data_IF_239719408084
#
_entry.id   IF_239719408084
#
_cell.length_a   1.000
_cell.length_b   1.000
_cell.length_c   1.000
_cell.angle_alpha   90.00
_cell.angle_beta   90.00
_cell.angle_gamma   90.00
#
_symmetry.space_group_name_H-M   'P 1'
#
loop_
_entity.id
_entity.type
_entity.pdbx_description
1 polymer ?
#
# COMPACT_ATOMS: atom_id res chain seq x y z
N UNK A 1 26.14 -30.46 21.10
CA UNK A 1 25.88 -29.82 22.36
C UNK A 1 24.54 -28.37 21.55
N UNK A 2 23.46 -28.60 21.32
CA UNK A 2 22.49 -28.04 20.91
C UNK A 2 21.72 -27.04 21.61
N UNK A 3 22.13 -25.49 21.68
CA UNK A 3 21.64 -24.92 22.95
C UNK A 3 19.95 -24.22 22.63
N UNK A 4 19.31 -25.04 23.66
CA UNK A 4 17.67 -24.17 23.59
C UNK A 4 17.42 -22.74 23.64
N UNK A 5 16.92 -21.85 23.24
CA UNK A 5 16.84 -21.27 23.37
C UNK A 5 15.21 -20.96 23.47
N UNK A 6 14.93 -20.41 25.09
CA UNK A 6 13.72 -20.04 26.00
C UNK A 6 13.25 -18.88 25.07
N UNK A 7 11.83 -19.40 24.49
CA UNK A 7 10.69 -18.62 24.57
C UNK A 7 10.25 -17.76 25.80
N UNK A 8 10.47 -16.14 25.72
CA UNK A 8 9.95 -16.04 27.01
C UNK A 8 8.60 -15.30 26.94
N UNK A 9 7.97 -15.72 27.73
CA UNK A 9 6.06 -15.87 27.46
C UNK A 9 6.09 -14.19 28.28
N UNK A 10 5.89 -13.22 27.51
CA UNK A 10 5.70 -11.76 28.15
C UNK A 10 4.64 -11.96 28.43
N UNK A 11 3.95 -12.08 29.89
CA UNK A 11 2.58 -11.84 30.58
C UNK A 11 2.03 -10.29 30.44
N UNK A 12 1.08 -10.26 29.70
CA UNK A 12 0.20 -8.40 29.39
C UNK A 12 -0.70 -8.81 30.85
N UNK A 13 -0.47 -7.51 31.57
CA UNK A 13 -0.92 -7.10 32.52
C UNK A 13 -2.39 -6.45 32.58
N UNK A 14 -3.32 -7.17 32.76
CA UNK A 14 -4.75 -6.10 32.78
C UNK A 14 -4.64 -5.75 33.90
N UNK A 15 -4.63 -3.61 33.79
CA UNK A 15 -4.85 -2.95 34.79
C UNK A 15 -6.37 -2.30 34.81
N UNK A 16 -7.17 -2.20 35.34
CA UNK A 16 -8.21 -1.76 35.48
C UNK A 16 -8.20 -0.08 35.90
N UNK A 17 -9.13 0.52 35.28
CA UNK A 17 -10.00 1.48 35.83
C UNK A 17 -9.62 2.56 37.07
N UNK A 18 -9.43 3.71 36.45
CA UNK A 18 -9.91 4.61 37.07
C UNK A 18 -9.79 6.39 36.51
N UNK A 19 -11.38 6.82 36.84
CA UNK A 19 -11.60 8.28 36.99
C UNK A 19 -11.60 9.15 36.10
N UNK A 20 -12.68 9.96 36.10
CA UNK A 20 -12.88 11.38 35.57
C UNK A 20 -12.25 12.70 35.43
N UNK A 21 -11.46 12.63 34.73
CA UNK A 21 -10.74 14.08 34.88
C UNK A 21 -11.75 15.50 34.29
N UNK A 22 -11.86 16.32 35.63
CA UNK A 22 -12.91 17.56 34.86
C UNK A 22 -11.95 17.99 34.21
N UNK A 23 -12.08 18.19 32.63
CA UNK A 23 -12.05 18.92 31.69
C UNK A 23 -12.29 20.60 32.10
N UNK A 24 -11.29 21.42 32.14
CA UNK A 24 -11.28 22.69 32.20
C UNK A 24 -10.98 22.93 31.05
N UNK A 25 -11.79 23.76 30.84
CA UNK A 25 -11.93 24.67 29.57
C UNK A 25 -11.31 25.67 29.18
N UNK A 26 -10.04 25.49 28.70
CA UNK A 26 -9.07 26.42 28.23
C UNK A 26 -9.16 27.31 27.01
N UNK A 27 -8.48 28.75 27.12
CA UNK A 27 -8.98 29.73 26.33
C UNK A 27 -8.96 29.37 24.50
N UNK A 28 -10.39 29.79 23.99
CA UNK A 28 -10.66 29.82 22.37
C UNK A 28 -9.27 30.36 22.01
N UNK A 29 -8.84 28.80 21.55
CA UNK A 29 -8.08 28.65 20.16
C UNK A 29 -8.85 29.72 18.96
N UNK A 30 -8.28 31.37 18.83
CA UNK A 30 -8.39 31.46 17.14
C UNK A 30 -7.78 30.57 16.48
N UNK A 31 -8.88 29.74 15.85
CA UNK A 31 -8.43 29.24 14.69
C UNK A 31 -7.24 29.91 13.64
N UNK A 32 -6.19 29.54 13.50
CA UNK A 32 -4.86 30.21 12.71
C UNK A 32 -5.95 29.66 11.44
N UNK A 33 -6.30 30.51 10.49
CA UNK A 33 -6.33 29.87 9.44
C UNK A 33 -5.25 30.02 8.62
N UNK A 34 -4.73 28.48 8.50
CA UNK A 34 -3.84 28.31 7.22
C UNK A 34 -3.60 29.26 6.30
N UNK A 35 -2.51 29.90 5.54
CA UNK A 35 -2.99 30.35 4.35
C UNK A 35 -2.93 29.61 3.64
N UNK A 36 -3.71 29.66 2.82
CA UNK A 36 -4.26 28.75 1.55
C UNK A 36 -2.70 29.03 0.45
N UNK A 37 -2.28 27.37 0.37
CA UNK A 37 -0.81 27.33 -0.27
C UNK A 37 -1.16 27.45 -1.95
N UNK A 38 -0.95 28.52 -2.57
CA UNK A 38 -1.24 28.50 -4.19
C UNK A 38 -1.49 27.25 -4.77
N UNK A 39 -0.62 26.04 -4.33
CA UNK A 39 -0.99 24.95 -5.11
C UNK A 39 -2.19 24.29 -5.13
N UNK A 40 -2.83 24.63 -3.83
CA UNK A 40 -4.21 23.54 -3.59
C UNK A 40 -5.17 24.83 -4.46
N UNK A 41 -4.94 25.71 -5.00
CA UNK A 41 -6.66 26.39 -5.52
C UNK A 41 -6.04 26.05 -7.09
N UNK A 42 -4.84 25.57 -7.72
CA UNK A 42 -4.72 24.98 -9.35
C UNK A 42 -5.11 23.61 -9.03
N UNK A 43 -4.92 22.74 -7.93
CA UNK A 43 -5.56 21.44 -7.84
C UNK A 43 -7.18 21.41 -7.92
N UNK A 44 -7.80 22.47 -6.94
CA UNK A 44 -9.14 22.49 -6.95
C UNK A 44 -9.70 23.04 -8.28
N UNK A 45 -8.85 24.04 -9.56
CA UNK A 45 -9.31 24.66 -10.73
C UNK A 45 -9.41 22.92 -11.50
N UNK A 46 -8.08 22.24 -11.51
CA UNK A 46 -8.18 20.93 -12.27
C UNK A 46 -9.03 20.29 -11.86
N UNK A 47 -9.79 19.83 -10.83
CA UNK A 47 -10.71 19.23 -10.58
C UNK A 47 -12.05 19.65 -10.72
N UNK A 48 -12.43 20.95 -10.39
CA UNK A 48 -13.65 21.18 -11.32
C UNK A 48 -13.75 21.55 -12.52
N UNK A 49 -12.49 21.89 -13.59
CA UNK A 49 -12.67 21.57 -14.63
C UNK A 49 -12.61 20.19 -15.69
N UNK A 50 -12.38 19.22 -14.56
CA UNK A 50 -12.49 17.70 -15.45
C UNK A 50 -14.14 17.19 -15.16
N UNK A 51 -14.33 18.27 -13.54
CA UNK A 51 -15.79 17.28 -13.56
C UNK A 51 -16.89 18.22 -14.41
N UNK A 52 -16.81 19.48 -15.00
CA UNK A 52 -17.41 20.33 -15.70
C UNK A 52 -17.32 19.48 -17.28
N UNK A 53 -16.77 18.72 -16.96
CA UNK A 53 -17.02 17.53 -18.91
C UNK A 53 -17.09 16.23 -18.50
N UNK A 54 -18.05 15.95 -17.71
CA UNK A 54 -19.07 15.02 -17.15
C UNK A 54 -18.55 13.70 -16.03
N UNK A 55 -17.02 14.06 -16.39
CA UNK A 55 -16.37 13.17 -15.01
C UNK A 55 -16.70 12.63 -13.80
N UNK A 56 -17.16 11.67 -13.27
CA UNK A 56 -17.41 11.45 -11.90
C UNK A 56 -16.19 12.31 -11.30
N UNK A 57 -16.98 12.40 -9.80
CA UNK A 57 -15.60 13.17 -9.05
C UNK A 57 -14.63 12.36 -8.33
N UNK A 58 -15.04 10.85 -8.36
CA UNK A 58 -13.64 9.43 -7.98
C UNK A 58 -12.74 10.12 -9.12
N UNK A 59 -13.36 9.75 -10.94
CA UNK A 59 -12.20 9.93 -11.67
C UNK A 59 -11.58 11.25 -11.79
N UNK A 60 -11.72 12.30 -11.56
CA UNK A 60 -11.48 13.66 -11.33
C UNK A 60 -10.57 13.60 -10.17
N UNK A 61 -10.71 12.75 -8.60
CA UNK A 61 -9.80 13.33 -7.78
C UNK A 61 -8.40 12.22 -8.58
N UNK A 62 -8.84 10.82 -9.14
CA UNK A 62 -7.78 9.76 -9.18
C UNK A 62 -6.82 10.58 -10.73
N UNK A 63 -7.36 11.26 -11.71
CA UNK A 63 -6.75 12.25 -12.66
C UNK A 63 -5.77 12.98 -12.22
N UNK A 64 -6.37 13.89 -10.91
CA UNK A 64 -5.52 15.26 -10.41
C UNK A 64 -4.00 14.06 -9.70
N UNK A 65 -4.04 13.27 -8.73
CA UNK A 65 -3.42 12.06 -8.00
C UNK A 65 -2.61 11.95 -8.99
N UNK A 66 -3.00 11.18 -10.45
CA UNK A 66 -2.25 10.38 -10.83
C UNK A 66 -1.08 11.79 -11.59
N UNK A 67 -1.83 12.89 -11.74
CA UNK A 67 -0.99 14.12 -12.43
C UNK A 67 0.28 14.96 -11.38
N UNK A 68 -0.43 14.92 -10.05
CA UNK A 68 0.45 15.13 -8.81
C UNK A 68 1.63 13.76 -8.62
N UNK A 69 1.66 12.54 -9.20
CA UNK A 69 2.60 11.72 -8.76
C UNK A 69 3.89 12.12 -8.99
N UNK A 70 5.25 11.97 -8.13
CA UNK A 70 6.66 12.76 -8.21
C UNK A 70 7.25 11.45 -9.47
N UNK A 71 6.44 11.45 -10.33
CA UNK A 71 7.32 10.74 -11.36
C UNK A 71 6.99 11.58 -12.81
N UNK A 72 6.08 12.10 -12.74
CA UNK A 72 5.36 13.18 -13.60
C UNK A 72 6.11 14.47 -14.21
N UNK A 73 6.86 15.06 -13.27
CA UNK A 73 7.58 16.06 -13.23
C UNK A 73 6.26 17.22 -13.70
N UNK A 74 5.38 17.07 -13.18
CA UNK A 74 4.32 18.01 -12.97
C UNK A 74 4.30 18.82 -11.25
N UNK A 75 4.31 20.19 -11.64
CA UNK A 75 4.72 20.83 -10.16
C UNK A 75 3.09 20.93 -9.24
N UNK A 76 2.67 21.63 -8.24
CA UNK A 76 1.20 21.97 -7.60
C UNK A 76 0.56 22.68 -8.43
N UNK A 77 1.41 23.81 -8.95
CA UNK A 77 0.53 24.84 -9.80
C UNK A 77 0.42 24.58 -11.08
N UNK A 78 1.10 23.67 -11.41
CA UNK A 78 0.94 23.55 -13.35
C UNK A 78 -0.18 22.09 -13.50
N UNK A 79 -0.63 21.32 -12.75
CA UNK A 79 -1.68 20.47 -12.82
C UNK A 79 -2.99 20.69 -13.49
N UNK A 80 -3.09 22.07 -13.05
CA UNK A 80 -4.55 22.50 -13.87
C UNK A 80 -3.90 22.54 -15.35
N UNK A 81 -3.07 23.39 -15.74
CA UNK A 81 -2.43 23.55 -17.23
C UNK A 81 -1.64 22.43 -18.11
N UNK A 82 -1.60 21.45 -17.11
CA UNK A 82 -1.65 19.80 -17.67
C UNK A 82 -2.60 19.07 -18.01
N UNK A 83 -3.67 19.45 -17.13
CA UNK A 83 -4.92 18.66 -17.75
C UNK A 83 -5.82 19.68 -18.72
N UNK A 84 -5.67 20.98 -18.72
CA UNK A 84 -5.99 21.76 -19.97
C UNK A 84 -5.50 21.26 -21.38
N UNK A 85 -3.88 21.12 -21.15
CA UNK A 85 -3.39 20.51 -22.38
C UNK A 85 -3.86 18.88 -22.75
N UNK A 86 -3.81 18.03 -21.66
CA UNK A 86 -4.48 16.82 -22.17
C UNK A 86 -5.68 17.10 -22.82
N UNK A 87 -6.58 17.64 -22.58
CA UNK A 87 -8.46 18.00 -23.08
C UNK A 87 -8.09 18.13 -23.99
N UNK A 88 -7.03 18.70 -24.70
CA UNK A 88 -7.06 19.71 -26.04
C UNK A 88 -8.44 20.31 -26.39
N UNK A 89 -8.50 20.71 -27.60
CA UNK A 89 -9.66 21.69 -28.54
C UNK A 89 -10.70 20.63 -28.15
N UNK A 90 -11.08 20.79 -26.79
CA UNK A 90 -12.37 19.58 -26.63
C UNK A 90 -13.79 20.40 -27.54
N UNK A 91 -13.52 22.02 -27.36
CA UNK A 91 -14.71 22.58 -28.11
C UNK A 91 -14.49 22.17 -29.67
N UNK A 92 -13.80 21.37 -30.44
CA UNK A 92 -13.78 20.64 -31.71
C UNK A 92 -13.91 19.30 -31.35
N UNK A 93 -14.08 18.39 -30.55
CA UNK A 93 -13.91 17.10 -30.34
C UNK A 93 -12.49 16.32 -30.14
N UNK A 94 -11.73 17.35 -30.08
CA UNK A 94 -10.08 16.82 -30.21
C UNK A 94 -9.82 16.63 -28.41
N UNK A 95 -8.91 15.70 -28.30
CA UNK A 95 -8.91 14.83 -27.04
C UNK A 95 -7.29 15.00 -26.94
N UNK A 96 -6.69 15.16 -26.13
CA UNK A 96 -4.88 14.93 -26.34
C UNK A 96 -4.74 14.41 -25.51
N UNK A 97 -5.62 13.23 -24.83
CA UNK A 97 -5.43 12.14 -24.31
C UNK A 97 -5.51 12.04 -22.67
N UNK A 98 -7.25 13.20 -22.38
CA UNK A 98 -7.70 13.53 -20.89
C UNK A 98 -8.73 11.78 -21.34
N UNK A 99 -8.93 11.84 -22.04
CA UNK A 99 -10.13 10.83 -21.97
C UNK A 99 -9.38 9.12 -21.71
N UNK A 100 -8.12 9.18 -22.57
CA UNK A 100 -7.34 7.70 -22.21
C UNK A 100 -7.03 7.73 -20.80
N UNK A 101 -6.35 8.83 -20.27
CA UNK A 101 -6.15 8.77 -18.70
C UNK A 101 -7.30 8.33 -18.24
N UNK A 102 -8.21 9.09 -18.26
CA UNK A 102 -9.84 8.85 -17.26
C UNK A 102 -10.04 7.11 -17.34
N UNK A 103 -9.82 6.86 -18.59
CA UNK A 103 -10.58 5.32 -18.82
C UNK A 103 -9.17 4.51 -17.73
N UNK A 104 -8.23 5.06 -18.17
CA UNK A 104 -6.96 4.22 -17.07
C UNK A 104 -7.66 4.16 -15.85
N UNK A 105 -7.58 5.28 -15.12
CA UNK A 105 -7.88 5.72 -13.39
C UNK A 105 -9.24 4.63 -13.47
N UNK A 106 -10.28 4.94 -14.25
CA UNK A 106 -11.43 4.41 -13.69
C UNK A 106 -11.35 2.66 -13.93
N UNK A 107 -10.33 2.29 -14.52
CA UNK A 107 -9.73 0.62 -14.72
C UNK A 107 -9.26 0.21 -13.29
N UNK A 108 -8.69 1.69 -12.85
CA UNK A 108 -7.21 0.79 -11.84
C UNK A 108 -8.87 1.16 -10.10
N UNK A 109 -9.71 2.15 -10.57
CA UNK A 109 -10.79 2.65 -9.43
C UNK A 109 -11.53 0.82 -9.62
N UNK A 110 -12.13 0.51 -10.63
CA UNK A 110 -12.88 -0.92 -10.67
C UNK A 110 -12.01 -1.65 -10.46
N UNK A 111 -10.79 -1.92 -10.66
CA UNK A 111 -9.94 -2.95 -9.80
C UNK A 111 -9.41 -3.11 -7.99
N UNK A 112 -9.70 -1.57 -8.11
CA UNK A 112 -9.84 -1.61 -6.06
C UNK A 112 -11.22 -1.62 -5.66
N UNK A 113 -11.91 -1.06 -6.25
CA UNK A 113 -13.74 -1.25 -5.88
C UNK A 113 -13.88 -3.02 -5.77
N UNK A 114 -14.57 -2.79 -4.71
CA UNK A 114 -14.90 -4.31 -3.78
C UNK A 114 -13.73 -4.85 -3.34
N UNK A 115 -12.39 -4.97 -3.34
CA UNK A 115 -10.87 -5.23 -2.49
C UNK A 115 -11.33 -4.88 -1.22
N UNK A 116 -11.09 -5.84 -0.14
CA UNK A 116 -10.99 -5.84 1.50
C UNK A 116 -9.42 -4.72 1.20
N UNK A 117 -9.48 -4.17 2.09
CA UNK A 117 -8.03 -3.84 2.65
C UNK A 117 -7.17 -4.72 3.76
N UNK A 118 -6.48 -5.65 3.36
CA UNK A 118 -5.62 -6.14 4.38
C UNK A 118 -4.43 -5.41 5.25
N UNK A 119 -4.44 -5.52 5.75
CA UNK A 119 -3.08 -5.12 7.39
C UNK A 119 -2.11 -6.07 7.65
N UNK A 120 -0.73 -5.87 7.29
CA UNK A 120 0.15 -6.75 8.20
C UNK A 120 1.45 -6.29 8.40
N UNK A 121 2.13 -7.23 9.31
CA UNK A 121 3.42 -6.66 10.18
C UNK A 121 4.56 -7.41 9.03
N UNK A 122 5.24 -6.05 8.78
CA UNK A 122 6.68 -6.37 8.36
C UNK A 122 7.95 -6.53 9.59
N UNK A 123 8.54 -7.39 9.21
CA UNK A 123 9.65 -7.16 10.47
C UNK A 123 11.32 -7.15 9.45
N UNK A 124 12.02 -6.17 9.20
CA UNK A 124 13.36 -5.99 8.93
C UNK A 124 14.36 -6.81 9.25
N UNK A 125 15.38 -7.38 8.28
CA UNK A 125 16.40 -8.23 8.40
C UNK A 125 17.56 -7.88 9.69
N UNK A 126 17.56 -6.58 9.72
CA UNK A 126 18.53 -5.68 10.59
C UNK A 126 18.00 -5.77 12.18
N UNK A 127 17.12 -6.61 12.49
CA UNK A 127 16.44 -6.32 13.85
C UNK A 127 15.83 -4.79 14.62
N UNK A 128 15.48 -4.06 13.07
CA UNK A 128 14.70 -2.89 13.43
C UNK A 128 13.44 -3.40 14.03
N UNK A 129 12.60 -2.06 14.52
CA UNK A 129 11.54 -2.14 14.59
C UNK A 129 10.59 -2.70 13.68
N UNK A 130 9.26 -3.54 14.04
CA UNK A 130 8.08 -4.00 12.67
C UNK A 130 7.16 -3.16 12.51
N UNK A 131 7.40 -2.70 11.43
CA UNK A 131 6.36 -1.53 10.83
C UNK A 131 4.91 -2.49 10.19
N UNK A 132 4.14 -1.65 10.06
CA UNK A 132 2.30 -2.33 9.95
C UNK A 132 2.57 -1.58 8.34
N UNK A 133 2.04 -2.35 7.78
CA UNK A 133 1.65 -2.27 5.72
C UNK A 133 0.12 -2.64 5.72
N UNK A 134 -0.16 -1.67 4.77
CA UNK A 134 -1.68 -1.71 4.49
C UNK A 134 -1.95 -2.17 2.95
N UNK A 135 -2.48 -3.15 2.23
CA UNK A 135 -2.28 -3.18 0.84
C UNK A 135 -3.96 -3.71 0.51
N UNK A 136 -4.61 -3.75 -1.00
CA UNK A 136 -5.60 -4.72 -0.92
C UNK A 136 -5.49 -5.90 -1.29
N UNK A 137 -6.75 -6.55 -0.86
CA UNK A 137 -6.55 -8.42 -1.19
C UNK A 137 -6.32 -8.26 -2.72
N UNK A 138 -5.65 -9.36 -3.48
CA UNK A 138 -4.67 -9.68 -4.04
C UNK A 138 -3.97 -8.95 -4.73
N UNK A 139 -3.35 -8.01 -4.23
CA UNK A 139 -2.22 -7.37 -4.81
C UNK A 139 -0.72 -8.07 -3.64
N UNK A 140 0.33 -8.30 -4.49
CA UNK A 140 1.76 -9.13 -4.25
C UNK A 140 1.98 -8.11 -3.13
N UNK A 141 2.89 -8.50 -2.53
CA UNK A 141 3.92 -7.38 -1.89
C UNK A 141 4.33 -6.75 -2.46
N UNK A 142 5.34 -6.97 -3.97
CA UNK A 142 6.18 -5.92 -4.46
C UNK A 142 4.56 -4.68 -5.10
N UNK A 143 3.58 -4.95 -5.63
CA UNK A 143 2.51 -3.79 -5.90
C UNK A 143 1.86 -2.92 -4.60
N UNK A 144 2.26 -3.74 -3.32
CA UNK A 144 1.91 -2.78 -1.70
C UNK A 144 3.15 -2.24 -1.54
N UNK A 145 4.42 -2.60 -2.12
CA UNK A 145 5.57 -1.61 -1.90
C UNK A 145 5.61 -0.51 -3.36
N UNK A 146 5.30 -0.94 -3.94
CA UNK A 146 4.78 0.29 -5.08
C UNK A 146 4.03 1.22 -5.06
N UNK A 147 3.09 0.37 -5.01
CA UNK A 147 1.61 1.34 -5.07
C UNK A 147 0.52 1.14 -3.86
N UNK A 148 0.87 0.76 -2.76
CA UNK A 148 0.42 0.33 -1.51
C UNK A 148 0.32 1.80 -0.54
N UNK A 149 -0.66 1.76 0.46
CA UNK A 149 -0.72 2.97 1.15
C UNK A 149 -0.02 3.28 2.57
N UNK A 150 0.04 4.07 2.65
CA UNK A 150 0.55 4.49 4.16
C UNK A 150 1.69 4.30 4.50
N UNK A 151 2.61 5.17 5.64
CA UNK A 151 4.41 4.99 5.49
C UNK A 151 4.88 3.12 5.49
N UNK A 152 4.31 2.42 5.40
CA UNK A 152 4.58 0.89 5.82
C UNK A 152 5.01 0.64 4.18
N UNK A 153 4.36 1.43 3.03
CA UNK A 153 4.40 1.07 1.94
C UNK A 153 5.82 1.81 1.50
N UNK A 154 6.11 2.39 1.95
CA UNK A 154 7.24 3.32 1.27
C UNK A 154 8.87 2.79 2.44
N UNK A 155 8.13 2.22 3.40
CA UNK A 155 9.23 1.75 4.33
C UNK A 155 9.52 0.23 3.08
N UNK A 156 8.64 -0.83 3.20
CA UNK A 156 8.65 -1.69 2.45
C UNK A 156 9.25 -1.85 1.14
N UNK A 157 9.21 -0.53 0.33
CA UNK A 157 9.91 -0.45 -0.67
C UNK A 157 11.17 -0.57 -0.94
N UNK A 158 12.03 0.22 0.09
CA UNK A 158 13.30 0.09 0.77
C UNK A 158 14.07 -1.18 0.65
N UNK A 159 13.64 -2.29 1.22
CA UNK A 159 13.42 -4.20 1.54
C UNK A 159 13.37 -4.58 0.20
N UNK A 160 12.43 -4.76 -0.40
CA UNK A 160 11.65 -5.15 -1.73
C UNK A 160 12.67 -4.41 -2.67
N UNK A 161 13.75 -5.13 -3.40
CA UNK A 161 14.15 -4.25 -4.58
C UNK A 161 12.87 -5.06 -6.11
N UNK A 162 12.57 -6.36 -6.06
CA UNK A 162 12.30 -6.96 -7.05
C UNK A 162 12.58 -6.60 -8.51
N UNK A 163 13.66 -6.83 -9.13
CA UNK A 163 14.76 -6.52 -9.75
C UNK A 163 14.29 -7.10 -10.97
N UNK A 164 13.13 -8.12 -11.01
CA UNK A 164 12.76 -8.71 -12.09
C UNK A 164 11.05 -8.37 -12.43
N UNK A 165 10.75 -7.57 -11.80
CA UNK A 165 9.06 -6.90 -11.87
C UNK A 165 8.58 -8.03 -11.79
N UNK A 166 8.62 -9.19 -10.85
CA UNK A 166 7.89 -10.33 -10.87
C UNK A 166 7.62 -11.65 -11.38
N UNK A 167 8.79 -11.08 -12.76
CA UNK A 167 8.79 -12.69 -14.11
C UNK A 167 9.49 -13.58 -13.29
N UNK A 168 9.58 -14.08 -11.73
CA UNK A 168 10.44 -14.94 -11.67
C UNK A 168 11.76 -14.86 -11.89
N UNK A 169 13.14 -14.31 -12.83
CA UNK A 169 14.15 -14.01 -13.38
C UNK A 169 15.19 -13.53 -11.95
N UNK A 170 14.61 -13.13 -10.74
CA UNK A 170 15.64 -12.95 -10.25
C UNK A 170 15.22 -13.70 -8.16
N UNK A 171 16.33 -13.51 -7.49
CA UNK A 171 16.11 -13.63 -5.93
C UNK A 171 16.00 -12.21 -5.21
N UNK A 172 15.91 -11.12 -5.55
CA UNK A 172 16.07 -9.99 -4.37
C UNK A 172 14.32 -9.62 -4.37
N UNK A 173 13.56 -10.70 -4.06
CA UNK A 173 12.41 -10.03 -3.56
C UNK A 173 12.14 -11.26 -2.27
N UNK A 174 12.63 -12.11 -2.49
CA UNK A 174 12.78 -12.97 -1.01
C UNK A 174 12.02 -13.06 0.23
N UNK A 175 11.37 -13.60 0.63
CA UNK A 175 10.27 -13.22 2.15
C UNK A 175 10.32 -14.29 3.05
N UNK A 176 10.17 -14.31 4.33
CA UNK A 176 9.77 -15.17 5.32
C UNK A 176 8.56 -15.29 5.76
N UNK A 177 7.47 -15.84 5.49
CA UNK A 177 6.38 -16.06 6.02
C UNK A 177 6.09 -16.65 7.10
N UNK A 178 5.67 -16.10 8.65
CA UNK A 178 5.28 -16.87 9.69
C UNK A 178 4.30 -18.28 9.20
N UNK A 179 4.99 -19.47 10.04
CA UNK A 179 4.14 -20.71 9.80
C UNK A 179 2.74 -20.86 9.51
N UNK A 180 2.10 -20.02 10.55
CA UNK A 180 0.85 -20.14 10.74
C UNK A 180 -0.06 -19.49 9.22
N UNK A 181 0.60 -18.54 8.33
CA UNK A 181 0.03 -18.30 7.57
C UNK A 181 1.08 -18.59 6.11
N UNK A 182 2.33 -19.76 6.27
CA UNK A 182 2.67 -20.46 5.54
C UNK A 182 1.63 -21.83 4.85
N UNK A 183 0.90 -22.28 5.63
CA UNK A 183 0.07 -23.07 5.47
C UNK A 183 -1.17 -23.24 4.96
N UNK A 184 -1.69 -21.32 4.82
CA UNK A 184 -2.56 -20.88 3.95
C UNK A 184 -1.96 -20.52 2.78
N UNK A 185 -0.84 -20.13 2.52
CA UNK A 185 -0.34 -19.60 1.37
C UNK A 185 0.21 -20.63 0.35
N UNK A 186 -0.49 -22.00 0.92
CA UNK A 186 0.56 -23.39 -0.09
C UNK A 186 1.77 -23.23 -0.17
N UNK A 187 2.59 -24.10 -0.37
CA UNK A 187 4.02 -24.85 -1.23
C UNK A 187 4.43 -23.81 -2.40
N UNK A 188 5.57 -23.12 -2.54
CA UNK A 188 6.04 -22.12 -3.20
C UNK A 188 5.96 -23.61 -4.85
N UNK A 189 5.73 -23.02 -6.11
CA UNK A 189 5.76 -24.01 -6.94
C UNK A 189 7.11 -24.18 -7.81
N UNK A 190 7.05 -25.63 -8.27
CA UNK A 190 8.88 -25.98 -8.74
C UNK A 190 9.58 -24.97 -9.43
N UNK A 191 9.02 -24.07 -10.20
CA UNK A 191 9.04 -22.98 -10.98
C UNK A 191 10.45 -22.15 -9.66
N UNK A 192 9.78 -21.90 -8.53
CA UNK A 192 9.95 -21.15 -7.16
C UNK A 192 11.05 -22.05 -6.51
N UNK A 193 11.31 -22.85 -6.50
CA UNK A 193 11.74 -23.78 -5.99
C UNK A 193 13.51 -23.72 -6.54
N UNK A 194 13.96 -22.93 -7.03
CA UNK A 194 15.20 -22.90 -7.83
C UNK A 194 16.22 -22.68 -6.81
N UNK A 195 16.22 -23.21 -5.15
CA UNK A 195 17.35 -23.55 -4.33
C UNK A 195 17.63 -24.93 -4.20
N UNK A 196 19.06 -24.75 -4.16
CA UNK A 196 19.63 -25.87 -3.96
C UNK A 196 19.43 -26.54 -2.97
N UNK A 197 19.02 -27.93 -2.63
CA UNK A 197 18.56 -28.82 -1.83
C UNK A 197 19.18 -28.52 -0.21
N UNK A 198 20.63 -28.14 -0.55
CA UNK A 198 21.10 -28.10 0.63
C UNK A 198 20.94 -26.28 2.15
N UNK A 199 20.39 -25.48 0.99
CA UNK A 199 19.59 -24.18 1.72
C UNK A 199 17.99 -24.75 1.63
N UNK A 200 17.86 -25.61 2.03
CA UNK A 200 16.18 -25.91 2.25
C UNK A 200 16.07 -25.94 3.86
N UNK A 201 15.56 -24.95 3.98
CA UNK A 201 15.21 -24.57 5.51
C UNK A 201 13.94 -24.81 5.42
N UNK A 202 12.85 -25.54 6.26
CA UNK A 202 11.99 -26.37 6.16
C UNK A 202 10.46 -25.39 6.09
N UNK A 203 10.82 -23.54 6.28
CA UNK A 203 9.94 -22.68 6.69
C UNK A 203 10.13 -21.55 5.71
N UNK A 204 10.50 -21.57 4.68
CA UNK A 204 11.50 -20.42 4.46
C UNK A 204 11.44 -20.30 3.18
N UNK A 205 11.30 -18.70 2.77
CA UNK A 205 11.22 -18.61 0.82
C UNK A 205 9.80 -19.04 0.12
N UNK A 206 9.06 -18.03 -0.05
CA UNK A 206 8.04 -18.03 -1.05
C UNK A 206 8.92 -16.58 -2.09
N UNK A 207 8.80 -17.31 -2.83
CA UNK A 207 8.64 -15.72 -4.18
C UNK A 207 7.35 -14.70 -4.50
N UNK A 208 7.60 -14.02 -4.23
CA UNK A 208 6.42 -12.81 -4.13
C UNK A 208 5.27 -13.16 -5.05
N UNK A 209 5.48 -13.44 -6.00
CA UNK A 209 4.49 -13.77 -6.73
C UNK A 209 3.03 -14.56 -6.79
N UNK A 210 3.36 -15.59 -5.77
CA UNK A 210 2.73 -16.30 -5.12
C UNK A 210 2.27 -16.05 -3.88
N UNK A 211 2.70 -14.88 -3.16
CA UNK A 211 2.04 -14.23 -2.41
C UNK A 211 0.93 -13.61 -2.35
N UNK A 212 0.67 -12.89 -3.54
CA UNK A 212 -0.75 -12.36 -4.51
C UNK A 212 -1.73 -13.26 -3.90
N UNK A 213 -1.43 -14.48 -4.39
CA UNK A 213 -2.57 -15.65 -3.89
C UNK A 213 -3.26 -15.67 -2.39
N UNK A 214 -2.04 -15.86 -1.74
CA UNK A 214 -2.29 -15.56 0.15
C UNK A 214 -3.13 -14.81 0.28
N UNK A 215 -3.48 -13.42 0.25
CA UNK A 215 -4.04 -12.38 0.68
C UNK A 215 -5.60 -12.88 0.80
N UNK A 216 -6.28 -13.72 -0.20
CA UNK A 216 -7.65 -14.14 -0.63
C UNK A 216 -7.97 -15.54 0.42
N UNK A 217 -7.15 -15.82 1.43
CA UNK A 217 -7.20 -16.80 2.37
C UNK A 217 -7.18 -16.42 3.88
N UNK A 218 -6.39 -15.15 4.00
CA UNK A 218 -6.48 -14.71 5.09
C UNK A 218 -8.05 -14.25 5.97
N UNK A 219 -8.86 -13.80 4.72
CA UNK A 219 -10.11 -12.85 5.40
C UNK A 219 -11.42 -14.26 5.50
N UNK A 220 -10.97 -15.45 5.55
CA UNK A 220 -12.27 -16.31 6.33
C UNK A 220 -12.34 -16.64 8.00
N UNK A 221 -11.31 -16.13 8.41
CA UNK A 221 -10.90 -15.73 9.95
C UNK A 221 -10.61 -14.76 10.63
N UNK A 222 -11.21 -13.52 10.42
CA UNK A 222 -10.98 -12.32 10.81
C UNK A 222 -12.35 -12.10 11.93
N UNK A 223 -13.12 -12.44 11.97
CA UNK A 223 -13.97 -12.68 12.92
C UNK A 223 -13.62 -13.31 14.34
N UNK A 224 -12.75 -14.04 14.54
CA UNK A 224 -12.27 -14.91 15.36
C UNK A 224 -11.47 -14.03 16.61
N UNK A 225 -10.21 -13.74 16.13
CA UNK A 225 -9.05 -13.44 16.99
C UNK A 225 -8.36 -11.87 16.37
N UNK A 226 -8.01 -11.16 17.75
CA UNK A 226 -7.33 -9.84 16.97
C UNK A 226 -5.83 -10.13 17.25
N UNK A 227 -5.24 -10.76 16.08
CA UNK A 227 -4.08 -11.56 15.90
C UNK A 227 -3.44 -10.87 14.32
N UNK A 228 -2.31 -10.39 15.10
CA UNK A 228 -1.05 -9.36 14.26
C UNK A 228 -0.63 -10.55 13.12
N UNK A 229 -0.72 -10.39 12.19
CA UNK A 229 -0.06 -11.20 10.97
C UNK A 229 1.62 -10.82 11.14
N UNK A 230 2.42 -11.60 10.83
CA UNK A 230 3.91 -11.02 10.92
C UNK A 230 4.63 -11.63 9.30
N UNK A 231 5.37 -10.96 8.70
CA UNK A 231 6.17 -11.34 7.20
C UNK A 231 7.53 -10.91 8.03
N UNK A 232 8.61 -11.37 7.79
CA UNK A 232 10.26 -10.79 7.83
C UNK A 232 10.96 -10.87 6.24
N UNK A 233 11.62 -9.35 6.12
CA UNK A 233 11.81 -9.31 4.32
C UNK A 233 13.50 -9.13 5.09
N UNK A 234 14.18 -10.21 3.94
CA UNK A 234 15.45 -10.52 3.73
C UNK A 234 16.44 -9.59 3.37
#
# INVERSE_FOLDING_TARGET
MMHTLRVCQARFSTAASSSPLCVRAGPRWRQAVRPFCAGDEDVARAHAFVLERGYSPRVADGIVDALRSPGTGIHAGQVFAAVQGLAGRWEVGEDAGLQALAKSVEQELSEQEGKTMVRFRVQPPDQGEAFECEGFEGMSLKDIAEFGRGRGADVLKEYIECACSGVMACSTCHVYVDEKHFQTAGEPEDAEQVWPSEFRMPHVAQVLDQIARLMLLVQDRSDLYGANSWCRVC
#
